data_IF_563876206931
#
_entry.id   IF_563876206931
#
_cell.length_a   1.000
_cell.length_b   1.000
_cell.length_c   1.000
_cell.angle_alpha   90.00
_cell.angle_beta   90.00
_cell.angle_gamma   90.00
#
_symmetry.space_group_name_H-M   'P 1'
#
loop_
_entity.id
_entity.type
_entity.pdbx_description
1 polymer ?
#
# COMPACT_ATOMS: atom_id res chain seq x y z
N UNK A 1 33.30 -1.56 31.02
CA UNK A 1 33.12 -1.35 29.42
C UNK A 1 31.61 -1.79 28.69
N UNK A 2 31.24 -2.86 29.30
CA UNK A 2 30.04 -3.87 28.19
C UNK A 2 28.75 -2.46 28.51
N UNK A 3 28.76 -2.64 30.11
CA UNK A 3 27.68 -2.07 30.69
C UNK A 3 27.36 -0.21 30.15
N UNK A 4 28.61 0.02 29.80
CA UNK A 4 28.64 1.81 29.49
C UNK A 4 28.26 1.46 27.87
N UNK A 5 28.84 0.61 27.34
CA UNK A 5 28.02 0.65 25.49
C UNK A 5 26.54 -0.19 25.43
N UNK A 6 25.97 -0.40 26.47
CA UNK A 6 24.86 -0.95 26.31
C UNK A 6 23.74 0.49 26.31
N UNK A 7 24.38 0.84 27.80
CA UNK A 7 23.99 2.19 28.32
C UNK A 7 23.51 3.34 26.94
N UNK A 8 25.10 3.46 26.47
CA UNK A 8 25.19 4.51 25.34
C UNK A 8 24.45 3.98 23.94
N UNK A 9 24.08 2.52 23.27
CA UNK A 9 23.44 2.15 22.53
C UNK A 9 22.04 2.35 22.87
N UNK A 10 21.72 2.37 24.38
CA UNK A 10 20.21 2.52 25.22
C UNK A 10 19.76 3.76 25.06
N UNK A 11 20.69 4.83 24.92
CA UNK A 11 20.33 6.21 24.85
C UNK A 11 20.04 6.38 23.21
N UNK A 12 21.04 6.15 22.42
CA UNK A 12 20.34 6.48 21.19
C UNK A 12 19.22 5.94 20.58
N UNK A 13 18.93 4.81 21.01
CA UNK A 13 17.73 4.41 20.67
C UNK A 13 17.00 4.62 21.19
N UNK A 14 16.57 5.51 22.80
CA UNK A 14 15.16 6.43 22.86
C UNK A 14 15.51 7.49 22.33
N UNK A 15 16.84 8.32 22.00
CA UNK A 15 16.19 9.37 20.84
C UNK A 15 16.15 9.64 20.15
N UNK A 16 16.45 7.92 19.20
CA UNK A 16 15.82 7.86 17.57
C UNK A 16 14.59 7.56 17.87
N UNK A 17 13.91 7.50 19.10
CA UNK A 17 12.29 7.44 19.39
C UNK A 17 11.77 8.22 19.58
N UNK A 18 12.61 9.55 20.22
CA UNK A 18 11.96 10.88 20.37
C UNK A 18 11.89 11.46 19.32
N UNK A 19 12.87 11.57 18.51
CA UNK A 19 12.57 11.94 17.04
C UNK A 19 11.25 11.44 16.18
N UNK A 20 11.69 10.19 16.22
CA UNK A 20 10.58 9.41 15.48
C UNK A 20 9.22 9.85 15.98
N UNK A 21 9.01 9.88 17.26
CA UNK A 21 7.46 10.36 17.76
C UNK A 21 7.43 11.52 17.63
N UNK A 22 8.11 12.33 17.77
CA UNK A 22 7.62 13.93 17.58
C UNK A 22 7.99 14.71 16.13
N UNK A 23 9.20 14.50 15.29
CA UNK A 23 9.92 14.80 14.13
C UNK A 23 9.09 14.09 12.97
N UNK A 24 9.31 12.75 13.10
CA UNK A 24 8.67 11.87 11.58
C UNK A 24 7.40 12.52 11.42
N UNK A 25 6.55 13.23 11.51
CA UNK A 25 5.18 14.19 10.49
C UNK A 25 3.80 12.65 11.40
N UNK A 26 4.20 12.70 12.77
CA UNK A 26 3.16 11.91 13.57
C UNK A 26 2.95 10.37 12.87
N UNK A 27 3.78 10.01 11.84
CA UNK A 27 3.32 8.57 11.65
C UNK A 27 2.40 7.52 11.95
N UNK A 28 2.70 7.56 13.68
CA UNK A 28 2.43 6.73 14.59
C UNK A 28 0.64 7.06 14.28
N UNK A 29 -0.35 8.09 14.23
CA UNK A 29 -1.55 8.79 14.74
C UNK A 29 -1.91 7.46 13.41
N UNK A 30 -2.21 6.47 13.76
CA UNK A 30 -2.87 5.64 12.84
C UNK A 30 -4.42 6.11 12.93
N UNK A 31 -4.89 6.73 12.18
CA UNK A 31 -6.64 7.42 12.03
C UNK A 31 -7.13 7.02 10.80
N UNK A 32 -8.28 6.50 10.56
CA UNK A 32 -9.19 6.09 9.36
C UNK A 32 -9.36 7.28 8.47
N UNK A 33 -9.70 7.22 7.58
CA UNK A 33 -10.21 8.30 6.62
C UNK A 33 -11.66 8.96 7.14
N UNK A 34 -11.42 10.32 7.75
CA UNK A 34 -12.80 10.46 7.73
C UNK A 34 -14.09 10.73 7.00
N UNK A 35 -14.90 10.14 6.51
CA UNK A 35 -16.07 10.25 6.14
C UNK A 35 -16.17 11.77 5.69
N UNK A 36 -16.73 12.32 4.75
CA UNK A 36 -16.41 13.77 4.22
C UNK A 36 -18.78 14.06 5.00
N UNK A 37 -18.12 15.28 5.64
CA UNK A 37 -19.81 15.63 5.82
C UNK A 37 -20.76 15.39 4.30
N UNK A 38 -21.93 15.53 4.77
CA UNK A 38 -23.09 15.58 3.74
C UNK A 38 -22.96 16.33 2.44
N UNK A 39 -22.66 18.30 3.09
CA UNK A 39 -22.48 19.02 2.08
C UNK A 39 -21.62 18.90 1.27
N UNK A 40 -20.84 18.03 1.63
CA UNK A 40 -19.63 17.75 0.79
C UNK A 40 -19.89 17.28 -0.84
N UNK A 41 -20.68 15.73 -0.27
CA UNK A 41 -21.24 15.34 -1.21
C UNK A 41 -22.27 15.68 -2.01
N UNK A 42 -23.00 16.77 -1.60
CA UNK A 42 -24.19 17.13 -2.26
C UNK A 42 -23.39 18.28 -2.88
N UNK A 43 -22.41 18.89 -2.68
CA UNK A 43 -21.42 20.17 -3.51
C UNK A 43 -20.78 19.51 -4.73
N UNK A 44 -20.49 17.82 -4.92
CA UNK A 44 -20.24 17.31 -5.94
C UNK A 44 -21.34 16.72 -6.77
N UNK A 45 -22.75 16.14 -5.97
CA UNK A 45 -23.46 15.74 -6.86
C UNK A 45 -24.14 17.07 -7.78
N UNK A 46 -24.36 18.67 -7.41
CA UNK A 46 -24.38 19.43 -8.00
C UNK A 46 -23.59 19.91 -8.83
N UNK A 47 -22.42 19.87 -8.90
CA UNK A 47 -21.61 19.61 -10.11
C UNK A 47 -21.51 18.81 -10.95
N UNK A 48 -22.38 17.65 -10.71
CA UNK A 48 -22.29 16.58 -11.94
C UNK A 48 -21.20 15.59 -11.77
N UNK A 49 -21.71 14.37 -11.67
CA UNK A 49 -20.66 13.51 -10.97
C UNK A 49 -19.85 12.95 -12.21
N UNK A 50 -18.65 13.37 -11.74
CA UNK A 50 -17.40 13.06 -13.10
C UNK A 50 -17.32 11.64 -13.14
N UNK A 51 -17.20 10.66 -14.80
CA UNK A 51 -17.14 9.88 -14.76
C UNK A 51 -15.83 9.15 -14.40
N UNK A 52 -15.91 7.81 -14.10
CA UNK A 52 -15.26 6.93 -13.76
C UNK A 52 -14.79 5.83 -14.01
N UNK A 53 -13.64 5.21 -14.46
CA UNK A 53 -13.19 4.19 -15.14
C UNK A 53 -12.34 3.46 -14.23
N UNK A 54 -12.55 2.34 -13.68
CA UNK A 54 -11.83 1.16 -12.69
C UNK A 54 -11.25 0.18 -13.72
N UNK A 55 -9.80 0.00 -13.16
CA UNK A 55 -8.94 -0.56 -14.07
C UNK A 55 -8.31 -1.86 -12.89
N UNK A 56 -8.97 -3.16 -12.78
CA UNK A 56 -8.47 -3.78 -12.34
C UNK A 56 -7.55 -5.19 -12.93
N UNK A 57 -6.10 -5.51 -12.45
CA UNK A 57 -5.41 -6.06 -13.34
C UNK A 57 -5.37 -7.31 -12.33
N UNK A 58 -5.60 -8.77 -12.53
CA UNK A 58 -5.77 -10.00 -12.34
C UNK A 58 -4.91 -10.98 -12.96
N UNK A 59 -4.31 -11.73 -12.30
CA UNK A 59 -3.68 -13.16 -12.34
C UNK A 59 -4.04 -13.72 -11.12
N UNK A 60 -4.72 -15.46 -11.43
CA UNK A 60 -4.62 -16.28 -10.85
C UNK A 60 -5.24 -16.12 -9.11
N UNK A 61 -6.68 -14.99 -9.53
CA UNK A 61 -7.34 -14.25 -8.39
C UNK A 61 -8.66 -15.16 -8.38
N UNK A 62 -8.87 -16.46 -8.89
CA UNK A 62 -10.34 -17.02 -9.08
C UNK A 62 -10.93 -16.80 -8.03
N UNK A 63 -10.23 -17.17 -6.45
CA UNK A 63 -10.73 -17.58 -5.26
C UNK A 63 -11.22 -16.15 -4.60
N UNK A 64 -10.90 -14.95 -4.98
CA UNK A 64 -11.45 -13.42 -4.29
C UNK A 64 -11.84 -12.67 -5.45
N UNK A 65 -11.36 -12.78 -7.19
CA UNK A 65 -12.14 -11.88 -7.97
C UNK A 65 -13.56 -11.76 -7.86
N UNK A 66 -14.48 -13.02 -7.42
CA UNK A 66 -15.80 -13.02 -7.42
C UNK A 66 -16.22 -11.47 -6.89
N UNK A 67 -15.88 -11.82 -5.45
CA UNK A 67 -16.38 -10.19 -4.37
C UNK A 67 -15.92 -9.20 -4.66
N UNK A 68 -14.54 -9.07 -4.94
CA UNK A 68 -14.49 -8.11 -5.44
C UNK A 68 -14.82 -7.02 -6.65
N UNK A 69 -15.38 -8.10 -7.75
CA UNK A 69 -15.81 -7.23 -9.29
C UNK A 69 -17.34 -7.13 -8.44
N UNK A 70 -17.90 -8.02 -7.65
CA UNK A 70 -19.40 -7.33 -6.88
C UNK A 70 -19.80 -6.10 -6.36
N UNK A 71 -18.40 -6.05 -5.93
CA UNK A 71 -18.14 -4.66 -4.71
C UNK A 71 -18.32 -3.56 -5.57
N UNK A 72 -17.68 -3.79 -6.29
CA UNK A 72 -16.74 -2.37 -7.64
C UNK A 72 -18.42 -2.51 -8.44
N UNK A 73 -18.74 -3.63 -9.01
CA UNK A 73 -19.99 -3.30 -9.77
C UNK A 73 -21.38 -2.69 -9.38
N UNK A 74 -21.19 -2.97 -8.13
CA UNK A 74 -22.31 -2.31 -7.06
C UNK A 74 -22.40 -1.33 -6.41
N UNK A 75 -21.39 -0.55 -6.79
CA UNK A 75 -21.07 0.72 -6.31
C UNK A 75 -21.80 1.83 -6.81
N UNK A 76 -23.03 2.29 -5.33
CA UNK A 76 -23.84 3.85 -5.01
C UNK A 76 -23.30 4.71 -5.78
N UNK A 77 -22.91 4.48 -7.49
CA UNK A 77 -21.95 5.94 -7.65
C UNK A 77 -22.99 6.69 -8.80
N UNK A 78 -23.90 7.62 -8.57
CA UNK A 78 -24.53 8.54 -9.53
C UNK A 78 -23.50 8.84 -11.27
N UNK A 79 -22.45 9.07 -10.94
CA UNK A 79 -22.03 9.59 -12.38
C UNK A 79 -21.68 8.04 -13.23
N UNK A 80 -21.37 8.26 -14.50
CA UNK A 80 -20.90 7.09 -15.50
C UNK A 80 -19.41 6.48 -14.78
N UNK A 81 -20.19 5.20 -14.85
CA UNK A 81 -19.10 4.07 -14.10
C UNK A 81 -18.75 2.86 -14.84
N UNK A 82 -17.68 2.31 -14.98
CA UNK A 82 -17.47 1.01 -15.79
C UNK A 82 -16.08 0.47 -15.22
N UNK A 83 -15.75 -0.95 -15.38
CA UNK A 83 -15.37 -1.89 -14.72
C UNK A 83 -14.37 -2.16 -15.63
N UNK A 84 -12.94 -2.58 -15.79
CA UNK A 84 -12.36 -3.10 -16.95
C UNK A 84 -11.48 -4.04 -16.19
N UNK A 85 -11.16 -5.46 -15.92
CA UNK A 85 -10.66 -6.57 -15.50
C UNK A 85 -9.78 -6.81 -16.40
N UNK A 86 -8.25 -6.20 -16.30
CA UNK A 86 -7.18 -7.05 -17.12
C UNK A 86 -6.98 -8.72 -16.80
N UNK A 87 -7.22 -10.16 -17.21
CA UNK A 87 -6.78 -11.02 -17.09
C UNK A 87 -5.51 -11.38 -17.62
N UNK A 88 -4.48 -11.28 -16.66
CA UNK A 88 -3.06 -11.50 -17.17
C UNK A 88 -2.43 -13.06 -17.64
N UNK A 89 -3.23 -13.99 -18.23
CA UNK A 89 -3.03 -15.41 -18.32
C UNK A 89 -3.54 -16.47 -16.85
N UNK A 90 -4.58 -16.14 -16.64
CA UNK A 90 -4.93 -16.85 -15.57
C UNK A 90 -5.27 -18.19 -16.64
N UNK A 91 -4.88 -19.38 -15.37
CA UNK A 91 -4.82 -20.55 -15.47
C UNK A 91 -5.93 -21.34 -14.33
N UNK A 92 -6.76 -20.74 -13.61
CA UNK A 92 -7.74 -20.78 -12.65
C UNK A 92 -8.90 -20.63 -12.50
N UNK A 93 -9.37 -20.07 -14.04
CA UNK A 93 -11.05 -19.47 -14.00
C UNK A 93 -10.86 -18.14 -13.52
N UNK A 94 -10.46 -17.43 -13.52
CA UNK A 94 -9.91 -15.99 -12.88
C UNK A 94 -11.32 -15.27 -13.82
N UNK A 95 -10.95 -15.34 -15.37
CA UNK A 95 -11.83 -14.37 -15.79
C UNK A 95 -13.60 -14.57 -15.79
N UNK A 96 -13.59 -15.93 -16.02
CA UNK A 96 -15.08 -16.45 -16.09
C UNK A 96 -15.73 -16.45 -14.37
N UNK A 97 -14.85 -16.42 -12.88
CA UNK A 97 -15.36 -15.97 -12.28
C UNK A 97 -15.70 -14.87 -11.61
N UNK A 98 -14.87 -13.75 -12.61
CA UNK A 98 -15.03 -12.23 -13.01
C UNK A 98 -16.65 -11.77 -13.51
N UNK A 99 -16.79 -12.54 -14.51
CA UNK A 99 -17.99 -12.14 -15.22
C UNK A 99 -19.02 -13.08 -14.66
N UNK A 100 -19.08 -13.91 -14.07
CA UNK A 100 -20.46 -14.69 -13.24
C UNK A 100 -20.88 -13.98 -12.56
N UNK A 101 -19.43 -13.55 -11.42
CA UNK A 101 -19.83 -12.43 -10.35
C UNK A 101 -20.46 -11.06 -10.46
N UNK A 102 -20.45 -10.36 -12.00
CA UNK A 102 -21.53 -9.34 -12.45
C UNK A 102 -22.76 -9.75 -12.93
N UNK A 103 -22.62 -11.19 -13.21
CA UNK A 103 -23.80 -11.27 -14.38
C UNK A 103 -24.86 -11.71 -13.12
N UNK A 104 -24.37 -12.68 -12.36
CA UNK A 104 -25.01 -12.55 -10.46
C UNK A 104 -25.90 -11.56 -9.68
N UNK A 105 -25.54 -10.36 -10.32
CA UNK A 105 -26.03 -9.12 -9.64
C UNK A 105 -26.77 -8.36 -10.81
N UNK A 106 -26.88 -8.80 -12.13
CA UNK A 106 -27.64 -8.14 -13.28
C UNK A 106 -26.65 -6.97 -14.00
N UNK A 107 -25.21 -6.40 -13.11
CA UNK A 107 -24.81 -6.01 -13.90
C UNK A 107 -23.02 -6.20 -14.92
N UNK A 108 -23.89 -7.07 -15.65
CA UNK A 108 -22.89 -7.21 -16.70
C UNK A 108 -22.61 -6.70 -17.73
N UNK A 109 -23.27 -5.55 -17.82
CA UNK A 109 -23.21 -4.48 -18.68
C UNK A 109 -21.97 -3.14 -18.28
N UNK A 110 -22.01 -3.63 -16.93
CA UNK A 110 -20.64 -2.31 -16.22
C UNK A 110 -19.58 -3.14 -16.06
N UNK A 111 -18.89 -4.04 -17.06
CA UNK A 111 -18.02 -4.70 -16.33
C UNK A 111 -17.45 -5.36 -18.42
N UNK A 112 -16.45 -4.96 -18.63
CA UNK A 112 -15.38 -5.56 -19.37
C UNK A 112 -14.52 -6.40 -18.80
N UNK A 113 -14.17 -7.72 -19.54
CA UNK A 113 -12.97 -8.51 -19.13
C UNK A 113 -11.91 -8.80 -20.16
N UNK A 114 -11.09 -8.42 -20.45
CA UNK A 114 -9.78 -7.90 -21.28
C UNK A 114 -8.84 -9.29 -20.94
N UNK A 115 -8.49 -10.42 -22.07
CA UNK A 115 -7.40 -11.03 -22.34
C UNK A 115 -6.08 -9.77 -22.15
N UNK A 116 -4.97 -10.16 -21.40
CA UNK A 116 -3.51 -9.40 -21.57
C UNK A 116 -2.90 -10.08 -22.48
N UNK A 117 -2.11 -9.20 -23.80
CA UNK A 117 -1.29 -8.90 -24.52
C UNK A 117 -0.22 -9.75 -23.94
N UNK A 118 0.95 -10.52 -24.46
CA UNK A 118 1.98 -11.08 -24.62
C UNK A 118 2.89 -9.90 -23.40
N UNK A 119 3.48 -9.84 -21.89
CA UNK A 119 4.24 -9.09 -21.35
C UNK A 119 5.95 -8.58 -22.15
N UNK A 120 5.68 -7.21 -22.88
CA UNK A 120 6.82 -7.12 -23.31
C UNK A 120 7.91 -7.09 -22.12
N UNK A 121 9.48 -6.94 -23.42
CA UNK A 121 10.83 -6.21 -22.37
C UNK A 121 10.40 -5.33 -21.41
N UNK A 122 11.11 -5.00 -20.01
CA UNK A 122 11.07 -3.87 -19.55
C UNK A 122 9.20 -3.62 -18.82
N UNK A 123 8.46 -4.17 -19.05
CA UNK A 123 7.09 -3.99 -18.31
C UNK A 123 7.15 -5.00 -16.89
N UNK A 124 6.63 -4.72 -15.54
CA UNK A 124 5.85 -5.19 -14.28
C UNK A 124 4.89 -5.87 -15.26
N UNK A 125 4.53 -7.14 -14.70
CA UNK A 125 3.38 -7.66 -15.53
C UNK A 125 2.38 -6.88 -14.76
N UNK A 126 1.75 -6.59 -13.47
CA UNK A 126 0.73 -5.62 -12.97
C UNK A 126 0.41 -4.25 -13.67
N UNK A 127 2.02 -3.60 -13.94
CA UNK A 127 1.35 -2.38 -14.62
C UNK A 127 1.02 -2.48 -16.19
N UNK A 128 1.60 -3.42 -16.72
CA UNK A 128 1.45 -3.45 -17.77
C UNK A 128 -0.26 -4.45 -18.73
N UNK A 129 -0.78 -4.95 -17.05
CA UNK A 129 -2.32 -5.21 -17.40
C UNK A 129 -3.00 -3.73 -17.01
N UNK A 130 -2.20 -3.15 -15.93
CA UNK A 130 -2.76 -1.92 -16.00
C UNK A 130 -2.79 -1.00 -16.69
N UNK A 131 -1.86 -1.12 -18.17
CA UNK A 131 -1.90 -0.10 -19.18
C UNK A 131 -2.78 -0.62 -20.24
N UNK A 132 -3.00 -1.68 -20.40
CA UNK A 132 -3.96 -2.07 -21.42
C UNK A 132 -5.52 -2.02 -20.89
N UNK A 133 -5.59 -2.00 -19.70
CA UNK A 133 -6.81 -1.51 -19.35
C UNK A 133 -7.22 -0.20 -19.70
N UNK A 134 -6.17 0.91 -19.15
CA UNK A 134 -6.06 2.48 -19.10
C UNK A 134 -6.27 2.86 -20.96
N UNK A 135 -5.46 2.29 -21.74
CA UNK A 135 -5.84 1.85 -23.12
C UNK A 135 -7.21 1.32 -23.35
N UNK A 136 -7.70 0.76 -23.20
CA UNK A 136 -9.12 -0.10 -23.54
C UNK A 136 -10.16 1.41 -22.94
N UNK A 137 -9.89 2.01 -21.91
CA UNK A 137 -11.08 3.15 -21.73
C UNK A 137 -11.21 4.00 -22.97
N UNK A 138 -10.35 4.29 -23.92
CA UNK A 138 -9.88 5.08 -24.89
C UNK A 138 -10.37 4.28 -25.59
N UNK A 139 -10.13 2.68 -26.06
CA UNK A 139 -10.15 2.45 -27.60
C UNK A 139 -11.92 1.77 -27.52
N UNK A 140 -12.87 1.62 -26.04
CA UNK A 140 -14.51 1.58 -26.08
C UNK A 140 -14.75 2.44 -25.51
N UNK A 141 -14.44 3.77 -26.07
CA UNK A 141 -15.13 5.19 -25.90
C UNK A 141 -15.58 5.14 -24.40
N UNK A 142 -15.15 4.83 -23.30
CA UNK A 142 -15.97 4.90 -22.03
C UNK A 142 -15.23 6.62 -21.87
N UNK A 143 -16.16 7.40 -21.13
CA UNK A 143 -16.37 8.28 -20.53
C UNK A 143 -14.90 8.18 -19.09
N UNK A 144 -14.37 8.70 -18.46
CA UNK A 144 -13.61 8.71 -17.68
C UNK A 144 -12.91 10.09 -17.28
N UNK A 145 -13.02 10.71 -16.18
CA UNK A 145 -12.45 12.13 -15.97
C UNK A 145 -11.88 11.72 -14.84
N UNK A 146 -12.10 10.60 -13.98
CA UNK A 146 -10.42 9.49 -13.24
C UNK A 146 -10.60 8.20 -13.75
N UNK A 147 -9.99 7.93 -13.09
CA UNK A 147 -9.37 6.36 -13.10
C UNK A 147 -9.02 5.81 -12.17
N UNK A 148 -9.91 4.72 -11.10
CA UNK A 148 -9.63 4.06 -10.08
C UNK A 148 -8.53 2.88 -10.57
N UNK A 149 -7.45 2.35 -9.69
CA UNK A 149 -6.55 1.76 -9.93
C UNK A 149 -6.92 1.05 -8.38
N UNK A 150 -6.83 -0.33 -8.58
CA UNK A 150 -7.46 -0.89 -7.59
C UNK A 150 -7.37 -2.87 -7.60
N UNK A 151 -6.63 -3.48 -6.55
CA UNK A 151 -6.31 -4.81 -6.94
C UNK A 151 -7.76 -5.60 -7.05
N UNK A 152 -7.17 -6.82 -7.61
CA UNK A 152 -8.22 -8.05 -7.69
C UNK A 152 -8.81 -8.24 -6.53
N UNK A 153 -8.31 -8.26 -5.37
CA UNK A 153 -8.44 -9.19 -4.00
C UNK A 153 -9.08 -7.84 -3.29
N UNK A 154 -9.53 -6.49 -3.47
CA UNK A 154 -10.32 -5.93 -2.67
C UNK A 154 -11.38 -5.02 -2.67
N UNK A 155 -11.92 -5.98 -1.44
CA UNK A 155 -13.58 -4.97 -1.47
C UNK A 155 -13.83 -3.80 -0.88
N UNK A 156 -14.33 -3.39 -2.07
CA UNK A 156 -15.27 -1.77 -1.72
C UNK A 156 -16.30 -1.86 -1.03
N UNK A 157 -16.69 -0.76 0.11
CA UNK A 157 -17.86 -0.35 0.33
C UNK A 157 -18.93 0.44 -0.38
N UNK A 158 -20.03 0.35 -0.89
CA UNK A 158 -20.83 0.59 -1.67
C UNK A 158 -20.99 2.42 -2.35
N UNK A 159 -20.67 2.78 -1.21
CA UNK A 159 -20.21 4.63 -1.37
C UNK A 159 -18.81 4.63 -1.44
N UNK A 160 -17.99 3.45 -1.74
CA UNK A 160 -16.48 3.82 -2.23
C UNK A 160 -15.80 4.85 -2.86
N UNK A 161 -16.62 4.78 -4.30
CA UNK A 161 -16.17 5.59 -5.47
C UNK A 161 -16.48 7.35 -5.14
N UNK A 162 -17.84 7.55 -4.61
CA UNK A 162 -18.87 8.32 -4.63
C UNK A 162 -17.99 9.04 -3.24
N UNK A 163 -17.13 8.54 -2.30
CA UNK A 163 -16.05 9.76 -1.34
C UNK A 163 -14.88 9.49 -2.08
N UNK A 164 -14.40 8.56 -3.05
CA UNK A 164 -13.60 8.90 -3.42
C UNK A 164 -13.09 10.10 -4.01
N UNK A 165 -14.37 10.03 -5.14
CA UNK A 165 -14.36 11.18 -5.85
C UNK A 165 -14.59 13.15 -4.97
N UNK A 166 -15.72 12.51 -4.16
CA UNK A 166 -15.89 13.60 -3.30
C UNK A 166 -15.09 14.25 -2.75
N UNK A 167 -14.20 13.54 -2.08
CA UNK A 167 -12.34 13.86 -1.59
C UNK A 167 -11.70 14.64 -2.82
N UNK A 168 -11.58 14.03 -4.15
CA UNK A 168 -10.94 14.45 -4.92
C UNK A 168 -10.81 15.51 -5.19
N UNK A 169 -12.37 16.20 -5.50
CA UNK A 169 -12.53 17.39 -5.77
C UNK A 169 -12.78 18.35 -4.70
N UNK A 170 -13.40 17.90 -3.40
CA UNK A 170 -13.11 18.84 -2.45
C UNK A 170 -11.81 19.55 -1.66
N UNK A 171 -11.11 18.50 -2.18
CA UNK A 171 -9.27 18.63 -1.91
C UNK A 171 -8.91 19.10 -2.60
N UNK A 172 -9.48 19.09 -3.80
CA UNK A 172 -8.45 19.50 -5.78
C UNK A 172 -7.38 18.64 -5.55
N UNK A 173 -7.43 17.08 -5.43
CA UNK A 173 -6.08 15.70 -5.58
C UNK A 173 -6.33 15.09 -6.56
N UNK A 174 -5.05 15.47 -7.49
CA UNK A 174 -4.60 14.70 -8.68
C UNK A 174 -4.78 13.14 -8.22
N UNK A 175 -4.37 12.66 -7.16
CA UNK A 175 -4.61 11.38 -6.41
C UNK A 175 -5.16 11.50 -5.31
N UNK A 176 -5.88 10.77 -4.83
CA UNK A 176 -6.54 10.01 -3.42
C UNK A 176 -6.34 8.47 -3.38
N UNK A 177 -5.66 8.16 -2.31
CA UNK A 177 -4.96 6.95 -2.46
C UNK A 177 -5.77 6.05 -1.03
N UNK A 178 -5.87 4.70 -0.74
CA UNK A 178 -6.63 4.31 0.36
C UNK A 178 -5.41 3.21 1.10
N UNK A 179 -4.81 3.26 2.06
CA UNK A 179 -4.18 2.03 2.59
C UNK A 179 -5.34 1.01 2.96
N UNK A 180 -5.68 0.47 2.20
CA UNK A 180 -6.78 -0.77 2.51
C UNK A 180 -6.66 -1.62 3.47
N UNK A 181 -7.48 -1.81 4.11
CA UNK A 181 -7.67 -2.63 5.71
C UNK A 181 -7.18 -3.83 5.24
N UNK A 182 -5.45 -4.23 5.45
CA UNK A 182 -5.38 -5.96 4.78
C UNK A 182 -5.84 -6.87 6.14
N UNK A 183 -6.35 -7.90 5.87
CA UNK A 183 -6.75 -8.96 6.73
C UNK A 183 -6.00 -8.94 7.69
N UNK A 184 -6.98 -9.79 8.92
CA UNK A 184 -6.44 -9.79 10.22
C UNK A 184 -6.99 -10.87 11.11
N UNK A 185 -7.72 -11.60 10.75
CA UNK A 185 -8.10 -12.97 11.26
C UNK A 185 -7.59 -14.05 11.60
N UNK A 186 -6.58 -14.05 11.10
CA UNK A 186 -5.76 -15.61 11.52
C UNK A 186 -4.70 -15.50 12.41
N UNK A 187 -3.98 -16.05 13.45
CA UNK A 187 -2.95 -15.81 14.29
C UNK A 187 -2.06 -14.86 13.92
N UNK A 188 -1.02 -15.34 12.39
CA UNK A 188 -0.29 -14.83 11.82
C UNK A 188 -0.11 -13.51 11.54
N UNK A 189 -1.79 -13.27 10.79
CA UNK A 189 -1.77 -11.92 10.33
C UNK A 189 -2.13 -11.11 11.47
N UNK A 190 -2.72 -11.33 12.30
CA UNK A 190 -2.99 -10.42 13.72
C UNK A 190 -1.81 -10.41 14.47
N UNK A 191 -0.60 -11.15 14.34
CA UNK A 191 0.79 -10.87 15.05
C UNK A 191 1.77 -9.84 14.04
N UNK A 192 1.64 -9.88 12.67
CA UNK A 192 2.11 -9.57 11.84
C UNK A 192 2.07 -8.22 10.82
N UNK A 193 0.76 -8.34 10.33
CA UNK A 193 -0.03 -7.18 9.77
C UNK A 193 -0.03 -5.89 10.05
N UNK A 194 -0.85 -5.65 11.40
CA UNK A 194 -0.51 -4.49 12.23
C UNK A 194 0.97 -3.45 11.48
N UNK A 195 2.21 -4.81 11.92
CA UNK A 195 3.23 -3.80 11.88
C UNK A 195 3.37 -3.53 10.34
N UNK A 196 3.21 -4.21 9.43
CA UNK A 196 3.42 -3.37 8.22
C UNK A 196 3.09 -2.64 7.58
N UNK A 197 1.40 -2.00 8.12
CA UNK A 197 0.81 -0.70 8.03
C UNK A 197 2.02 -0.10 9.07
N UNK A 198 2.26 -0.36 10.23
CA UNK A 198 3.25 0.54 11.10
C UNK A 198 4.53 1.06 10.28
N UNK A 199 4.96 0.07 9.81
CA UNK A 199 6.43 0.47 9.36
C UNK A 199 6.41 1.12 7.97
N UNK A 200 5.17 0.90 6.90
CA UNK A 200 4.94 1.53 5.80
C UNK A 200 4.71 3.01 6.17
N UNK A 201 3.98 3.32 6.98
CA UNK A 201 3.49 4.94 7.79
C UNK A 201 4.58 5.52 8.22
N UNK A 202 5.63 4.47 8.67
CA UNK A 202 7.24 5.08 9.10
C UNK A 202 8.06 5.69 8.09
N UNK A 203 8.16 5.05 7.12
CA UNK A 203 8.59 5.02 5.91
C UNK A 203 7.83 6.17 5.16
N UNK A 204 6.66 6.53 5.18
CA UNK A 204 6.06 7.41 3.90
C UNK A 204 4.97 8.12 5.41
N UNK A 205 4.92 8.61 5.88
CA UNK A 205 4.30 9.29 6.45
C UNK A 205 3.01 10.25 5.79
N UNK A 206 1.99 9.50 6.46
CA UNK A 206 0.86 10.01 5.49
C UNK A 206 0.36 11.40 5.81
N UNK A 207 1.08 12.74 7.12
CA UNK A 207 0.99 13.71 6.69
C UNK A 207 1.91 14.46 6.38
N UNK A 208 2.89 13.85 5.74
CA UNK A 208 3.87 14.46 5.03
C UNK A 208 3.76 13.88 3.18
N UNK A 209 3.38 12.80 3.05
CA UNK A 209 2.70 12.55 1.42
C UNK A 209 1.48 13.72 1.34
N UNK A 210 0.48 13.67 2.08
CA UNK A 210 -0.85 15.30 2.02
C UNK A 210 -0.57 16.24 2.08
N UNK A 211 1.10 16.49 2.51
CA UNK A 211 1.08 18.27 2.65
C UNK A 211 1.85 18.18 1.08
N UNK A 212 1.53 19.09 0.39
CA UNK A 212 1.69 19.34 -1.16
C UNK A 212 3.09 19.97 -1.37
N UNK A 213 3.70 20.52 0.02
CA UNK A 213 5.13 21.01 0.65
C UNK A 213 5.91 20.00 0.63
N UNK A 214 5.75 19.04 1.14
CA UNK A 214 6.77 18.25 1.26
C UNK A 214 6.73 16.99 0.29
N UNK A 215 8.39 16.74 -0.11
CA UNK A 215 8.64 15.79 -1.09
C UNK A 215 8.21 14.30 -1.09
N UNK A 216 7.87 14.07 0.21
CA UNK A 216 7.49 12.84 0.87
C UNK A 216 6.15 12.39 -0.41
N UNK A 217 6.54 11.11 -1.54
CA UNK A 217 5.37 10.43 -2.21
C UNK A 217 5.30 9.60 -1.58
N UNK A 218 3.51 8.78 -1.50
CA UNK A 218 3.34 7.10 -1.38
C UNK A 218 2.35 7.26 -1.46
N UNK A 219 1.58 6.02 -2.54
CA UNK A 219 0.64 5.64 -2.38
C UNK A 219 0.52 3.93 -2.07
N UNK A 220 -0.90 3.24 -1.68
CA UNK A 220 -1.31 2.23 -1.87
C UNK A 220 -1.97 1.63 -3.04
N UNK A 221 -1.75 0.47 -3.51
CA UNK A 221 -2.02 -0.24 -4.55
C UNK A 221 -3.59 -0.62 -5.06
N UNK A 222 -3.35 -1.06 -3.42
CA UNK A 222 -5.10 -1.81 -3.19
C UNK A 222 -6.47 -0.69 -3.73
N UNK A 223 -6.04 0.73 -3.79
CA UNK A 223 -7.03 1.42 -3.91
C UNK A 223 -6.77 3.08 -4.36
N UNK A 224 -6.38 3.16 -5.50
CA UNK A 224 -5.79 4.48 -6.16
C UNK A 224 -6.75 5.35 -6.95
N UNK A 225 -7.47 6.26 -6.77
CA UNK A 225 -8.07 7.19 -7.52
C UNK A 225 -7.08 8.30 -8.45
N UNK A 226 -7.05 7.89 -9.73
CA UNK A 226 -5.95 9.27 -10.14
C UNK A 226 -6.66 10.27 -10.89
N UNK A 227 -6.63 11.42 -11.26
CA UNK A 227 -7.36 12.57 -12.27
C UNK A 227 -6.80 11.79 -13.82
N UNK A 228 -7.49 11.57 -14.57
CA UNK A 228 -6.90 11.30 -15.94
C UNK A 228 -5.80 12.17 -16.71
N UNK A 229 -6.12 13.11 -16.49
CA UNK A 229 -5.00 14.57 -17.31
C UNK A 229 -3.86 14.37 -16.20
N UNK A 230 -4.25 14.22 -15.07
CA UNK A 230 -3.14 14.24 -13.95
C UNK A 230 -2.16 13.15 -14.12
N UNK A 231 -2.73 12.25 -14.70
CA UNK A 231 -1.85 10.92 -15.00
C UNK A 231 -1.31 11.15 -16.19
N UNK A 232 -1.99 11.20 -17.23
CA UNK A 232 -1.92 11.89 -18.90
C UNK A 232 -0.26 12.37 -18.61
N UNK A 233 -0.47 13.57 -18.02
CA UNK A 233 0.59 14.92 -17.77
C UNK A 233 1.60 13.91 -17.12
N UNK A 234 1.60 13.26 -16.05
CA UNK A 234 2.97 12.26 -15.51
C UNK A 234 3.45 11.50 -16.30
N UNK A 235 3.00 11.57 -17.70
CA UNK A 235 3.60 10.82 -18.62
C UNK A 235 3.39 9.42 -18.69
N UNK A 236 2.20 9.06 -18.45
CA UNK A 236 1.43 8.08 -18.07
C UNK A 236 1.75 7.05 -17.15
N UNK A 237 0.81 5.93 -17.27
CA UNK A 237 1.53 4.54 -16.32
C UNK A 237 2.94 3.96 -17.04
N UNK A 238 3.05 4.17 -18.35
CA UNK A 238 4.14 3.89 -18.95
C UNK A 238 5.50 4.58 -18.57
N UNK A 239 5.39 5.52 -17.73
CA UNK A 239 6.41 6.08 -16.67
C UNK A 239 6.84 5.22 -16.19
N UNK A 240 6.21 4.50 -15.35
CA UNK A 240 6.62 3.33 -14.18
C UNK A 240 6.90 1.61 -14.92
N UNK A 241 6.47 1.75 -15.68
CA UNK A 241 6.81 0.73 -16.52
C UNK A 241 7.20 -1.13 -15.94
N UNK A 242 8.14 -0.92 -15.40
CA UNK A 242 9.55 -1.69 -14.87
C UNK A 242 9.28 -1.27 -13.25
N UNK A 243 8.60 -0.50 -12.77
CA UNK A 243 8.22 -0.26 -11.19
C UNK A 243 7.54 -1.55 -10.78
N UNK A 244 8.84 -2.41 -9.57
CA UNK A 244 8.05 -3.69 -8.72
C UNK A 244 6.95 -2.80 -7.46
N UNK A 245 7.16 -1.39 -6.64
CA UNK A 245 6.51 -0.68 -6.15
C UNK A 245 5.76 0.24 -7.49
N UNK A 246 4.95 -0.34 -7.73
CA UNK A 246 3.75 0.38 -8.81
C UNK A 246 3.14 1.73 -8.21
N UNK A 247 2.75 1.77 -6.92
CA UNK A 247 1.79 2.71 -5.99
C UNK A 247 2.96 3.48 -5.80
N UNK A 248 3.98 3.57 -4.89
CA UNK A 248 4.53 4.47 -4.69
C UNK A 248 5.46 5.47 -5.96
N UNK A 249 5.68 4.57 -6.75
CA UNK A 249 6.43 5.27 -7.98
C UNK A 249 5.28 6.17 -8.87
N UNK A 250 4.15 6.01 -9.06
CA UNK A 250 3.52 6.77 -9.70
C UNK A 250 2.52 7.51 -8.84
N UNK A 251 2.90 7.36 -7.77
CA UNK A 251 2.66 8.63 -7.12
C UNK A 251 3.65 9.91 -6.82
N UNK A 252 4.75 9.23 -6.70
CA UNK A 252 5.80 10.68 -6.51
C UNK A 252 5.82 10.86 -8.20
N UNK A 253 5.69 10.46 -9.40
CA UNK A 253 5.47 10.35 -11.19
C UNK A 253 4.42 11.89 -10.55
N UNK A 254 3.22 11.46 -10.22
CA UNK A 254 2.38 12.52 -10.24
C UNK A 254 2.74 14.03 -9.01
N UNK A 255 2.95 13.55 -7.80
CA UNK A 255 3.38 14.44 -7.16
C UNK A 255 4.74 15.27 -7.18
N UNK A 256 5.44 15.23 -8.11
CA UNK A 256 7.40 15.88 -8.73
C UNK A 256 6.78 16.34 -9.76
N UNK A 257 5.63 16.33 -10.68
CA UNK A 257 6.10 16.46 -12.16
C UNK A 257 5.94 17.99 -12.13
N UNK A 258 6.78 18.97 -13.19
CA UNK A 258 6.92 19.92 -13.71
C UNK A 258 7.16 20.85 -12.88
N UNK A 259 6.75 21.84 -12.82
CA UNK A 259 7.47 23.38 -11.86
C UNK A 259 6.33 23.29 -10.63
N UNK A 260 5.01 22.46 -10.75
CA UNK A 260 4.22 22.33 -9.91
C UNK A 260 4.05 21.56 -9.04
N UNK A 261 3.70 21.78 -7.89
CA UNK A 261 3.06 20.77 -6.69
C UNK A 261 1.85 20.10 -6.71
N UNK A 262 2.00 19.15 -7.25
CA UNK A 262 0.52 18.47 -7.46
C UNK A 262 0.15 17.73 -6.14
N UNK A 263 -1.43 17.62 -5.68
CA UNK A 263 -1.58 17.83 -4.12
C UNK A 263 -1.87 15.75 -4.18
N UNK A 264 -1.48 15.14 -4.03
CA UNK A 264 -1.76 13.65 -3.81
C UNK A 264 -2.23 13.74 -2.07
N UNK A 265 -2.95 12.23 -1.74
CA UNK A 265 -3.70 12.18 -0.43
C UNK A 265 -3.40 10.66 -0.57
N UNK A 266 -3.30 10.17 0.74
CA UNK A 266 -2.80 8.91 1.38
C UNK A 266 -3.44 8.72 2.48
N UNK A 267 -4.51 7.85 2.79
CA UNK A 267 -5.07 7.65 4.04
C UNK A 267 -5.29 6.62 3.84
N UNK A 268 -5.47 6.08 5.85
CA UNK A 268 -5.64 4.51 6.18
C UNK A 268 -7.48 4.26 5.80
N UNK A 269 -7.99 3.48 4.82
CA UNK A 269 -9.15 3.19 4.90
C UNK A 269 -10.26 2.34 6.44
N UNK A 270 -11.31 2.78 6.04
CA UNK A 270 -12.25 2.79 7.00
C UNK A 270 -13.19 1.13 7.04
N UNK A 271 -13.09 1.05 5.61
CA UNK A 271 -14.05 0.15 5.07
C UNK A 271 -13.62 -0.78 3.56
N UNK A 272 -12.77 -0.28 3.09
CA UNK A 272 -12.10 -0.81 1.99
C UNK A 272 -10.78 -2.07 2.17
N UNK A 273 -11.43 -3.43 2.16
CA UNK A 273 -10.19 -4.47 2.78
C UNK A 273 -9.85 -5.25 1.77
N UNK A 274 -9.04 -5.97 2.13
CA UNK A 274 -8.39 -6.96 1.31
C UNK A 274 -8.65 -8.31 2.00
N UNK A 275 -9.33 -8.85 0.72
CA UNK A 275 -9.95 -10.02 0.66
C UNK A 275 -9.06 -11.16 0.99
N UNK A 276 -7.55 -11.28 0.32
CA UNK A 276 -6.64 -12.56 0.54
C UNK A 276 -6.29 -12.14 1.60
N UNK A 277 -6.52 -13.54 2.35
CA UNK A 277 -6.03 -14.24 3.85
C UNK A 277 -4.31 -14.18 3.53
N UNK A 278 -3.87 -14.53 4.54
CA UNK A 278 -2.21 -15.40 4.65
C UNK A 278 -2.35 -16.18 6.14
N UNK A 279 -2.62 -17.36 5.66
CA UNK A 279 -2.88 -18.43 6.67
C UNK A 279 -1.26 -18.45 7.18
N UNK A 280 -0.15 -18.66 6.58
CA UNK A 280 0.77 -18.89 7.38
C UNK A 280 1.86 -17.50 7.46
N UNK A 281 3.10 -17.94 7.86
CA UNK A 281 3.56 -17.00 8.20
C UNK A 281 4.40 -16.71 7.41
N UNK A 282 4.96 -17.83 6.32
CA UNK A 282 5.21 -17.78 4.90
C UNK A 282 4.77 -17.30 4.33
N UNK A 283 3.50 -16.34 4.22
CA UNK A 283 2.62 -15.87 3.24
C UNK A 283 3.19 -14.61 3.48
N UNK A 284 3.29 -14.05 4.67
CA UNK A 284 3.36 -12.59 5.16
C UNK A 284 4.95 -12.34 4.47
N UNK A 285 5.79 -13.70 5.33
CA UNK A 285 7.63 -13.15 4.62
C UNK A 285 7.44 -13.15 3.47
N UNK A 286 7.10 -14.05 2.27
CA UNK A 286 7.29 -13.69 0.93
C UNK A 286 6.33 -12.54 0.57
N UNK A 287 5.32 -11.91 1.04
CA UNK A 287 4.83 -10.61 0.60
C UNK A 287 5.69 -9.47 0.74
N UNK A 288 6.48 -9.65 2.28
CA UNK A 288 7.25 -8.88 2.13
C UNK A 288 8.76 -8.70 1.65
N UNK A 289 9.03 -10.11 1.61
CA UNK A 289 10.81 -10.47 0.71
C UNK A 289 10.44 -10.11 -0.51
N UNK A 290 9.07 -9.73 -1.32
CA UNK A 290 8.68 -9.20 -2.53
C UNK A 290 9.52 -8.11 -3.18
N UNK A 291 9.43 -6.96 -2.81
CA UNK A 291 9.67 -5.88 -2.29
C UNK A 291 10.92 -4.99 -1.07
N UNK A 292 11.58 -5.77 -0.28
CA UNK A 292 11.66 -5.02 0.84
C UNK A 292 13.24 -4.69 0.11
N UNK A 293 13.88 -4.85 -0.55
CA UNK A 293 15.26 -5.20 -1.07
C UNK A 293 15.03 -3.89 -1.97
N UNK A 294 13.76 -3.85 -2.87
CA UNK A 294 13.95 -3.07 -4.01
C UNK A 294 13.42 -1.78 -2.98
N UNK A 295 13.00 -1.52 -2.30
CA UNK A 295 12.73 -0.55 -1.33
C UNK A 295 13.78 0.15 -0.70
N UNK A 296 14.81 -0.85 -0.92
CA UNK A 296 16.44 -0.05 -0.22
C UNK A 296 17.17 -0.25 -1.46
N UNK A 297 17.00 0.45 -3.07
CA UNK A 297 17.41 0.44 -4.38
C UNK A 297 18.45 -0.27 -4.29
N UNK A 298 18.12 -1.93 -3.87
CA UNK A 298 18.88 -2.39 -4.30
C UNK A 298 20.22 -2.46 -3.79
N UNK A 299 20.56 -1.95 -2.62
CA UNK A 299 21.83 -0.85 -2.00
C UNK A 299 22.50 -1.96 -1.10
N UNK A 300 23.45 -2.57 -1.23
CA UNK A 300 23.69 -3.37 0.18
C UNK A 300 24.18 -2.89 1.49
N UNK A 301 24.49 -1.37 1.24
CA UNK A 301 25.39 -0.37 2.40
C UNK A 301 23.49 0.24 2.71
N UNK A 302 22.54 0.56 2.22
CA UNK A 302 21.05 0.76 2.96
C UNK A 302 20.59 -0.53 3.49
N UNK A 303 20.87 -1.69 2.81
CA UNK A 303 20.75 -2.96 3.51
C UNK A 303 21.24 -2.97 5.03
N UNK A 304 22.45 -2.60 4.96
CA UNK A 304 23.48 -3.14 5.95
C UNK A 304 23.34 -1.94 7.20
N UNK A 305 22.48 -0.69 6.67
CA UNK A 305 21.73 0.25 7.85
C UNK A 305 20.71 -0.02 8.29
N UNK A 306 19.89 -0.73 7.57
CA UNK A 306 18.63 -0.66 7.86
C UNK A 306 18.84 -2.01 8.70
N UNK A 307 19.91 -2.86 8.89
CA UNK A 307 19.80 -3.98 9.43
C UNK A 307 20.32 -3.94 11.30
N UNK A 308 21.20 -2.92 11.00
CA UNK A 308 22.18 -2.11 12.33
C UNK A 308 20.77 -1.14 12.99
N UNK A 309 19.81 -0.60 12.09
CA UNK A 309 19.19 0.53 12.61
C UNK A 309 18.21 -0.18 13.02
N UNK A 310 17.37 -0.96 12.64
CA UNK A 310 16.54 -2.07 13.35
C UNK A 310 16.80 -2.76 14.37
N UNK A 311 18.40 -2.99 14.73
CA UNK A 311 18.77 -3.99 15.73
C UNK A 311 18.95 -2.65 16.83
N UNK A 312 19.50 -1.80 16.36
CA UNK A 312 19.71 -0.64 17.74
C UNK A 312 17.93 0.26 18.01
N UNK A 313 16.82 0.31 17.59
CA UNK A 313 15.82 0.70 17.50
C UNK A 313 15.07 -0.23 18.26
N UNK A 314 14.98 -1.90 17.67
CA UNK A 314 14.02 -2.46 18.49
C UNK A 314 14.50 -3.76 19.10
N UNK A 315 15.62 -3.82 18.84
CA UNK A 315 16.27 -5.41 19.63
C UNK A 315 17.01 -4.70 21.22
N UNK A 316 17.99 -3.72 20.88
CA UNK A 316 18.72 -3.34 21.76
C UNK A 316 17.76 -2.68 23.07
N UNK A 317 16.66 -1.91 23.06
CA UNK A 317 15.79 -1.62 24.06
C UNK A 317 15.68 -2.80 24.93
N UNK A 318 14.26 -3.58 24.61
CA UNK A 318 14.27 -4.81 25.39
C UNK A 318 15.25 -5.80 25.92
N UNK A 319 16.21 -5.95 25.11
CA UNK A 319 17.06 -6.83 25.64
C UNK A 319 18.02 -6.56 26.77
N UNK A 320 18.22 -4.87 26.53
CA UNK A 320 19.06 -3.94 27.72
C UNK A 320 18.26 -4.05 28.91
N UNK A 321 17.04 -3.58 28.52
CA UNK A 321 15.83 -3.07 29.96
C UNK A 321 15.71 -5.11 30.87
N UNK A 322 15.87 -5.69 30.36
CA UNK A 322 15.72 -6.92 31.00
C UNK A 322 16.81 -7.45 31.69
N UNK A 323 18.07 -7.28 30.89
CA UNK A 323 19.23 -7.89 30.98
C UNK A 323 20.08 -6.78 32.31
N UNK A 324 19.98 -5.49 32.15
CA UNK A 324 20.35 -4.68 33.09
C UNK A 324 19.40 -4.50 34.19
N UNK A 325 18.16 -4.06 34.39
CA UNK A 325 16.78 -3.71 34.46
C UNK A 325 17.06 -1.81 35.04
N UNK A 326 17.02 -1.84 36.19
CA UNK A 326 17.10 -0.22 36.38
C UNK A 326 18.13 0.82 35.55
N UNK A 327 19.51 -0.40 35.73
CA UNK A 327 20.24 0.29 35.53
C UNK A 327 20.19 0.83 34.09
N UNK A 328 19.85 0.27 33.19
CA UNK A 328 19.30 0.45 31.80
C UNK A 328 18.29 1.26 31.39
N UNK A 329 17.82 2.33 32.34
CA UNK A 329 17.21 3.00 32.69
C UNK A 329 16.37 3.46 31.14
N UNK A 330 17.37 4.08 29.86
CA UNK A 330 17.20 4.60 28.92
C UNK A 330 15.96 3.47 27.83
N UNK A 331 16.37 1.86 28.04
CA UNK A 331 16.58 1.28 27.47
C UNK A 331 14.57 0.85 27.55
N UNK A 332 14.78 0.84 28.75
CA UNK A 332 13.32 0.86 29.60
C UNK A 332 11.81 1.92 28.52
N UNK A 333 12.60 3.45 28.94
CA UNK A 333 12.01 4.41 28.03
C UNK A 333 11.81 4.62 26.50
N UNK A 334 13.17 4.12 25.49
CA UNK A 334 12.95 3.74 24.28
C UNK A 334 11.92 2.70 24.13
N UNK A 335 11.81 1.48 24.79
CA UNK A 335 10.67 0.27 24.35
C UNK A 335 9.35 0.80 24.90
N UNK A 336 9.05 1.90 25.94
CA UNK A 336 7.72 2.11 26.55
C UNK A 336 7.39 3.67 25.39
N UNK A 337 8.51 4.21 24.73
CA UNK A 337 8.25 4.93 23.40
C UNK A 337 7.40 3.96 21.55
N UNK A 338 8.01 3.03 22.40
CA UNK A 338 8.01 2.02 20.83
C UNK A 338 6.81 1.66 21.05
N UNK A 339 6.43 1.30 22.19
CA UNK A 339 4.93 0.60 22.53
C UNK A 339 3.83 2.00 22.46
N UNK A 340 4.00 2.50 22.64
CA UNK A 340 3.58 4.00 22.23
C UNK A 340 3.02 4.65 20.84
N UNK A 341 4.06 4.55 19.96
CA UNK A 341 3.94 4.39 19.02
C UNK A 341 3.24 3.33 17.78
N UNK A 342 2.93 2.00 18.77
CA UNK A 342 2.22 0.78 17.51
C UNK A 342 1.14 0.88 18.04
N UNK A 343 0.80 1.10 19.31
CA UNK A 343 -0.94 0.94 20.18
C UNK A 343 -1.71 1.36 19.33
N UNK A 344 -1.78 2.89 18.33
CA UNK A 344 -2.90 3.12 17.62
C UNK A 344 -2.79 2.36 16.40
N UNK A 345 -1.47 1.66 15.85
CA UNK A 345 -2.09 1.30 14.99
C UNK A 345 -2.93 -0.22 15.57
N UNK A 346 -2.49 -1.20 16.53
CA UNK A 346 -3.19 -1.98 16.81
C UNK A 346 -4.57 -2.07 16.95
N UNK A 347 -4.88 -0.71 17.82
CA UNK A 347 -5.84 -0.05 17.68
C UNK A 347 -6.84 -0.46 16.76
N UNK A 348 -6.02 0.46 15.35
CA UNK A 348 -6.74 0.33 14.49
C UNK A 348 -7.20 -1.18 13.98
N UNK A 349 -6.28 -2.12 13.80
CA UNK A 349 -6.94 -3.27 13.71
C UNK A 349 -7.72 -4.11 14.61
N UNK A 350 -8.10 -3.05 15.77
CA UNK A 350 -9.23 -3.86 16.66
C UNK A 350 -8.31 -4.98 17.46
N UNK A 351 -7.04 -4.62 18.06
CA UNK A 351 -6.18 -5.55 19.07
C UNK A 351 -5.85 -5.00 20.41
N UNK A 352 -5.65 -5.79 20.94
CA UNK A 352 -5.42 -5.06 22.36
C UNK A 352 -4.08 -4.21 22.33
N UNK A 353 -4.01 -3.50 23.18
CA UNK A 353 -2.63 -2.46 23.00
C UNK A 353 -1.75 -3.49 23.57
N UNK A 354 -2.08 -4.53 24.43
CA UNK A 354 -1.17 -5.12 25.48
C UNK A 354 -0.44 -5.67 24.26
N UNK A 355 -0.39 -6.22 23.19
CA UNK A 355 0.87 -7.17 22.21
C UNK A 355 1.88 -5.61 21.24
N UNK A 356 1.78 -4.33 21.98
CA UNK A 356 2.44 -3.77 21.80
C UNK A 356 4.06 -3.86 22.25
N UNK A 357 4.36 -4.69 23.31
CA UNK A 357 5.71 -4.88 23.82
C UNK A 357 6.35 -6.05 22.83
N UNK A 358 5.55 -6.53 22.38
CA UNK A 358 5.99 -7.81 21.40
C UNK A 358 6.73 -6.72 20.01
N UNK A 359 6.55 -5.85 19.79
CA UNK A 359 6.80 -5.35 18.42
C UNK A 359 8.38 -5.51 18.15
N UNK A 360 9.43 -5.62 18.66
CA UNK A 360 10.65 -6.33 18.84
C UNK A 360 10.61 -7.85 18.22
N UNK A 361 9.83 -8.56 18.33
CA UNK A 361 9.68 -10.12 17.81
C UNK A 361 9.19 -9.69 16.52
N UNK A 362 8.69 -8.68 16.30
CA UNK A 362 7.98 -8.55 15.04
C UNK A 362 8.99 -8.14 13.99
N UNK A 363 9.74 -6.95 14.73
CA UNK A 363 10.65 -6.25 13.69
C UNK A 363 11.96 -7.39 13.54
N UNK A 364 11.85 -8.32 13.85
CA UNK A 364 12.99 -9.00 13.82
C UNK A 364 12.39 -10.12 12.76
N UNK A 365 11.76 -10.32 12.68
CA UNK A 365 10.39 -11.31 11.73
C UNK A 365 10.78 -10.90 10.24
N UNK A 366 10.49 -9.24 10.65
CA UNK A 366 10.48 -8.19 9.48
C UNK A 366 12.37 -8.00 8.86
N UNK A 367 13.12 -7.60 9.64
CA UNK A 367 14.60 -7.65 9.41
C UNK A 367 14.84 -9.03 8.59
N UNK A 368 14.71 -10.01 9.48
CA UNK A 368 14.89 -11.39 8.24
C UNK A 368 14.08 -11.70 6.97
N UNK A 369 13.23 -11.42 6.80
CA UNK A 369 12.11 -11.10 5.40
C UNK A 369 12.74 -10.00 4.55
N UNK A 370 13.33 -9.17 5.24
CA UNK A 370 14.06 -7.81 4.24
C UNK A 370 15.81 -8.27 3.57
N UNK A 371 16.43 -8.99 4.65
CA UNK A 371 17.73 -10.03 4.47
C UNK A 371 17.47 -10.67 2.93
N UNK A 372 16.40 -11.46 3.66
CA UNK A 372 16.10 -12.27 2.66
C UNK A 372 15.62 -12.20 1.38
N UNK A 373 14.89 -10.98 0.93
CA UNK A 373 14.50 -10.49 -0.14
C UNK A 373 16.29 -10.11 -0.87
N UNK A 374 16.79 -9.34 -0.29
CA UNK A 374 18.37 -9.05 -0.76
C UNK A 374 19.20 -10.26 -1.41
N UNK A 375 18.75 -11.69 -0.32
CA UNK A 375 19.49 -13.01 -0.81
C UNK A 375 18.90 -13.37 -2.00
N UNK A 376 17.31 -13.31 -2.41
CA UNK A 376 16.60 -13.67 -3.65
C UNK A 376 16.80 -13.15 -4.78
N UNK A 377 17.16 -11.76 -4.61
CA UNK A 377 17.17 -10.65 -5.54
C UNK A 377 18.94 -11.16 -6.51
N UNK A 378 20.25 -11.37 -5.29
CA UNK A 378 21.36 -11.83 -5.66
C UNK A 378 21.31 -13.59 -6.24
N UNK A 379 20.20 -14.06 -6.37
CA UNK A 379 20.37 -15.75 -7.01
C UNK A 379 19.39 -15.33 -7.81
N UNK A 380 19.36 -14.05 -8.40
CA UNK A 380 18.40 -13.93 -9.65
C UNK A 380 16.73 -14.03 -9.70
N UNK A 381 16.05 -14.37 -8.47
CA UNK A 381 14.56 -14.88 -7.67
C UNK A 381 14.12 -13.51 -7.23
N UNK A 382 14.39 -12.31 -7.37
CA UNK A 382 13.79 -11.53 -6.68
C UNK A 382 12.73 -10.70 -7.74
N UNK A 383 11.54 -10.12 -7.10
CA UNK A 383 10.74 -9.14 -7.55
C UNK A 383 9.91 -10.10 -8.49
N UNK A 384 9.12 -11.42 -7.62
CA UNK A 384 8.63 -11.99 -8.11
C UNK A 384 6.87 -11.46 -8.43
N UNK A 385 5.74 -11.48 -9.40
CA UNK A 385 4.20 -11.40 -9.27
C UNK A 385 3.98 -12.65 -9.79
N UNK A 386 3.16 -13.19 -9.04
CA UNK A 386 1.92 -13.88 -9.15
C UNK A 386 3.12 -15.25 -10.46
N UNK A 387 4.62 -15.58 -9.58
CA UNK A 387 5.30 -16.75 -10.29
C UNK A 387 5.65 -16.56 -11.54
N UNK A 388 5.80 -14.74 -11.98
CA UNK A 388 6.30 -14.75 -12.83
C UNK A 388 7.79 -13.60 -12.12
N UNK A 389 9.32 -14.13 -12.75
CA UNK A 389 10.40 -13.27 -12.22
C UNK A 389 10.25 -12.16 -13.12
N UNK A 390 10.21 -10.74 -12.27
CA UNK A 390 10.23 -9.58 -13.15
C UNK A 390 11.50 -9.18 -13.36
N UNK A 391 12.71 -9.76 -14.43
CA UNK A 391 14.07 -9.13 -14.47
C UNK A 391 13.74 -7.64 -13.92
N UNK A 392 14.90 -7.17 -12.82
CA UNK A 392 15.47 -5.54 -12.87
C UNK A 392 15.83 -4.88 -14.24
N UNK A 393 15.22 -4.03 -14.76
CA UNK A 393 15.67 -2.95 -15.44
C UNK A 393 16.99 -2.69 -15.42
N UNK A 394 17.90 -3.03 -15.81
CA UNK A 394 19.38 -3.07 -15.51
C UNK A 394 19.53 -1.47 -16.08
N UNK A 395 19.42 -0.30 -15.52
CA UNK A 395 19.93 0.80 -15.84
C UNK A 395 21.32 1.13 -16.48
N UNK A 396 21.62 0.77 -17.92
CA UNK A 396 23.23 1.29 -18.27
C UNK A 396 23.79 2.44 -18.15
#
# INVERSE_FOLDING_TARGET
MTLIVVFLLSCLSLVIWLVLLFGRGGFWRARAARRLPPDARGAAAAAGWPAVATVVPARNEADVIGEAVRSLVEQAYEGAFHLIVVDDHSTDGTAEAARAASAAVGCADRLTVLAAQPLPAGWSGKVWAQSQGIAAVRSLGLPADYLLLTDADIGHPPDAVAQLVTRAQAEQRDLVSLMVRLRCDSFWEKALIPAFVFFFAKLYPFSWINDPRNRTAGAAGGCMLVRRDALEEAGGIESIRGALIDDCSLAAQIKHRGAGRHPIRLDLADRSVSLRPYDSWRDIWNMIARTAFTQLRYSPVLLLGTLVGMTILYLVPPVAALAYGARAWPAWLAWASMCTAYAPMLSYYRRSPWWAPALPLVALFYVGATFASAVRYWRGKGGQWKARVQAPVRDR
#
